data_IF_981195958209
#
_entry.id   IF_981195958209
#
_cell.length_a   1.000
_cell.length_b   1.000
_cell.length_c   1.000
_cell.angle_alpha   90.00
_cell.angle_beta   90.00
_cell.angle_gamma   90.00
#
_symmetry.space_group_name_H-M   'P 1'
#
loop_
_entity.id
_entity.type
_entity.pdbx_description
1 polymer ?
#
# COMPACT_ATOMS: atom_id res chain seq x y z
N UNK A 1 -17.37 -19.87 19.78
CA UNK A 1 -16.66 -19.04 18.86
C UNK A 1 -15.41 -19.09 18.54
N UNK A 2 -15.08 -19.39 17.21
CA UNK A 2 -13.89 -19.38 16.86
C UNK A 2 -13.08 -18.17 16.47
N UNK A 3 -11.97 -17.68 16.94
CA UNK A 3 -11.68 -16.53 16.45
C UNK A 3 -10.22 -16.67 15.79
N UNK A 4 -10.61 -16.02 14.19
CA UNK A 4 -10.12 -16.92 13.09
C UNK A 4 -8.67 -15.78 12.53
N UNK A 5 -9.09 -14.39 13.41
CA UNK A 5 -8.34 -13.40 13.30
C UNK A 5 -8.06 -12.46 14.59
N UNK A 6 -6.48 -13.22 15.14
CA UNK A 6 -5.96 -12.58 16.72
C UNK A 6 -5.89 -11.02 16.48
N UNK A 7 -5.85 -10.56 15.35
CA UNK A 7 -4.96 -8.91 15.31
C UNK A 7 -6.85 -7.89 15.49
N UNK A 8 -7.66 -8.44 15.84
CA UNK A 8 -8.84 -8.06 15.73
C UNK A 8 -8.60 -7.81 16.79
N UNK A 9 -8.59 -8.85 17.85
CA UNK A 9 -8.71 -9.13 19.57
C UNK A 9 -7.42 -7.99 20.10
N UNK A 10 -6.06 -7.49 19.24
CA UNK A 10 -5.19 -7.35 20.10
C UNK A 10 -5.31 -5.51 19.42
N UNK A 11 -5.67 -5.16 20.89
CA UNK A 11 -5.70 -3.19 20.90
C UNK A 11 -4.74 -2.59 20.35
N UNK A 12 -3.29 -3.31 20.29
CA UNK A 12 -2.66 -2.38 19.61
C UNK A 12 -2.40 -2.46 17.92
N UNK A 13 -3.35 -3.58 17.83
CA UNK A 13 -2.98 -4.34 15.98
C UNK A 13 -4.58 -3.62 15.31
N UNK A 14 -5.60 -3.39 16.95
CA UNK A 14 -6.84 -3.05 15.88
C UNK A 14 -6.84 -1.24 15.45
N UNK A 15 -6.27 -0.68 15.57
CA UNK A 15 -6.13 0.73 15.60
C UNK A 15 -4.78 0.82 14.45
N UNK A 16 -5.54 1.61 13.47
CA UNK A 16 -4.58 2.33 12.58
C UNK A 16 -5.07 3.68 12.31
N UNK A 17 -4.59 4.35 11.64
CA UNK A 17 -4.98 5.66 11.08
C UNK A 17 -6.03 5.28 9.68
N UNK A 18 -6.80 5.98 9.57
CA UNK A 18 -7.74 5.64 8.62
C UNK A 18 -6.90 6.60 7.50
N UNK A 19 -5.83 7.51 7.04
CA UNK A 19 -5.21 8.10 6.04
C UNK A 19 -4.18 6.60 5.71
N UNK A 20 -4.03 5.89 6.61
CA UNK A 20 -3.09 4.86 5.79
C UNK A 20 -3.61 3.45 5.14
N UNK A 21 -5.17 3.30 5.52
CA UNK A 21 -6.23 2.31 4.45
C UNK A 21 -6.46 3.14 3.30
N UNK A 22 -6.79 4.35 3.52
CA UNK A 22 -6.93 5.35 2.01
C UNK A 22 -5.86 4.83 1.28
N UNK A 23 -4.40 5.38 1.94
CA UNK A 23 -3.38 5.41 1.42
C UNK A 23 -3.12 4.24 0.75
N UNK A 24 -3.59 2.81 0.94
CA UNK A 24 -3.25 1.38 0.46
C UNK A 24 -4.41 1.82 -0.82
N UNK A 25 -5.26 1.87 -0.83
CA UNK A 25 -6.26 1.73 -2.19
C UNK A 25 -5.54 2.38 -3.21
N UNK A 26 -5.10 3.92 -2.86
CA UNK A 26 -4.90 5.09 -3.79
C UNK A 26 -3.62 4.36 -4.22
N UNK A 27 -2.33 3.93 -3.33
CA UNK A 27 -1.43 3.44 -4.23
C UNK A 27 -1.34 2.23 -4.79
N UNK A 28 -2.41 1.36 -4.83
CA UNK A 28 -2.99 -0.01 -5.45
C UNK A 28 -3.20 0.27 -7.28
N UNK A 29 -4.24 1.28 -7.15
CA UNK A 29 -4.70 2.32 -8.23
C UNK A 29 -3.70 3.26 -8.86
N UNK A 30 -2.77 3.46 -8.59
CA UNK A 30 -1.28 4.52 -8.87
C UNK A 30 -0.49 3.35 -9.88
N UNK A 31 -0.21 2.19 -8.84
CA UNK A 31 0.51 1.33 -9.67
C UNK A 31 0.14 0.33 -10.78
N UNK A 32 -1.17 0.39 -11.05
CA UNK A 32 -2.02 0.34 -11.61
C UNK A 32 -2.17 0.62 -13.00
N UNK A 33 -1.21 1.94 -12.86
CA UNK A 33 -1.57 3.11 -13.70
C UNK A 33 -3.05 3.69 -14.21
N UNK A 34 -3.79 3.79 -12.81
CA UNK A 34 -5.09 4.49 -12.97
C UNK A 34 -5.10 5.52 -12.01
N UNK A 35 -3.93 6.14 -12.14
CA UNK A 35 -4.34 8.08 -11.15
C UNK A 35 -5.17 8.73 -11.30
N UNK A 36 -5.87 8.34 -12.56
CA UNK A 36 -7.08 9.09 -12.33
C UNK A 36 -8.13 8.60 -11.27
N UNK A 37 -8.54 7.55 -10.62
CA UNK A 37 -9.05 7.08 -9.86
C UNK A 37 -8.29 7.21 -8.83
N UNK A 38 -6.93 7.05 -8.91
CA UNK A 38 -6.73 6.98 -7.12
C UNK A 38 -6.67 8.61 -6.98
N UNK A 39 -6.90 9.74 -7.94
CA UNK A 39 -7.64 11.25 -7.52
C UNK A 39 -8.65 11.17 -7.51
N UNK A 40 -9.18 10.32 -7.60
CA UNK A 40 -10.98 10.63 -7.87
C UNK A 40 -11.31 10.16 -6.65
N UNK A 41 -11.13 8.86 -6.02
CA UNK A 41 -10.95 8.36 -5.17
C UNK A 41 -10.56 9.08 -3.60
N UNK A 42 -9.38 9.61 -3.35
CA UNK A 42 -8.73 10.50 -2.43
C UNK A 42 -9.92 11.75 -2.05
N UNK A 43 -9.98 12.18 -3.36
CA UNK A 43 -10.86 13.71 -3.24
C UNK A 43 -12.39 13.52 -2.74
N UNK A 44 -12.86 12.35 -3.13
CA UNK A 44 -14.33 12.16 -2.97
C UNK A 44 -13.93 12.05 -1.05
N UNK A 45 -13.39 11.01 -0.96
CA UNK A 45 -12.97 10.94 0.59
C UNK A 45 -13.00 11.94 1.41
N UNK A 46 -12.24 12.80 0.83
CA UNK A 46 -11.86 14.11 1.61
C UNK A 46 -13.43 14.67 1.76
N UNK A 47 -14.00 14.91 0.58
CA UNK A 47 -15.10 15.68 0.82
C UNK A 47 -16.41 15.10 1.58
N UNK A 48 -16.51 13.91 1.85
CA UNK A 48 -17.13 13.47 2.59
C UNK A 48 -16.91 12.91 3.66
N UNK A 49 -15.70 12.29 4.18
CA UNK A 49 -15.09 12.25 5.96
C UNK A 49 -15.04 14.02 5.96
N UNK A 50 -14.74 15.26 5.49
CA UNK A 50 -14.10 16.57 5.89
C UNK A 50 -12.77 16.62 6.45
N UNK A 51 -11.82 15.47 6.01
CA UNK A 51 -10.68 15.77 6.97
C UNK A 51 -9.82 15.95 5.46
N UNK A 52 -9.67 17.50 5.79
CA UNK A 52 -8.50 18.12 4.33
C UNK A 52 -7.03 17.70 4.85
N UNK A 53 -6.82 17.56 6.37
CA UNK A 53 -5.51 16.93 6.83
C UNK A 53 -4.87 16.02 6.06
N UNK A 54 -5.63 14.98 5.98
CA UNK A 54 -5.16 13.76 5.52
C UNK A 54 -4.41 13.88 4.05
N UNK A 55 -4.56 15.12 3.52
CA UNK A 55 -3.80 15.35 1.80
C UNK A 55 -2.39 15.59 2.54
N UNK A 56 -2.12 15.85 3.42
CA UNK A 56 -0.95 16.40 3.80
C UNK A 56 -0.08 15.09 4.27
N UNK A 57 -0.56 14.31 4.69
CA UNK A 57 0.01 12.84 4.98
C UNK A 57 0.45 11.65 4.12
N UNK A 58 -0.80 11.98 3.30
CA UNK A 58 -1.00 10.98 2.15
C UNK A 58 -0.04 10.09 1.37
N UNK A 59 0.65 11.29 0.69
CA UNK A 59 1.97 10.91 0.26
C UNK A 59 3.03 9.60 1.16
N UNK A 60 2.84 10.17 2.51
CA UNK A 60 4.22 9.59 3.41
C UNK A 60 3.31 8.02 3.53
N UNK A 61 2.10 8.08 3.75
CA UNK A 61 1.26 6.55 3.67
C UNK A 61 1.77 5.93 2.08
N UNK A 62 1.14 6.58 0.97
CA UNK A 62 1.40 5.75 -0.22
C UNK A 62 2.98 5.43 -0.11
N UNK A 63 4.10 6.02 -0.18
CA UNK A 63 5.07 5.42 -0.13
C UNK A 63 5.98 4.65 0.71
N UNK A 64 5.10 4.88 2.21
CA UNK A 64 5.58 3.36 2.69
C UNK A 64 4.48 2.38 2.52
N UNK A 65 3.34 2.13 1.94
CA UNK A 65 2.17 0.82 1.32
C UNK A 65 3.10 0.65 0.21
N UNK A 66 4.23 1.79 -0.79
CA UNK A 66 4.25 1.02 -2.02
C UNK A 66 5.50 -0.35 -1.67
N UNK A 67 7.03 0.75 -0.35
CA UNK A 67 7.74 0.00 0.15
C UNK A 67 6.85 -0.95 0.61
N UNK A 68 6.59 -1.09 1.74
CA UNK A 68 6.08 -3.20 1.92
C UNK A 68 5.27 -3.25 1.58
N UNK A 69 4.83 -3.18 0.06
CA UNK A 69 4.61 -4.42 -0.66
C UNK A 69 5.95 -4.77 -1.52
N UNK A 70 6.42 -4.03 -2.18
CA UNK A 70 7.46 -4.43 -2.94
C UNK A 70 8.46 -4.81 -1.72
N UNK A 71 8.97 -4.79 -0.62
CA UNK A 71 9.53 -6.01 0.27
C UNK A 71 8.74 -7.22 0.52
N UNK A 72 7.48 -7.23 0.87
CA UNK A 72 6.78 -9.08 1.34
C UNK A 72 6.81 -9.14 -0.07
N UNK A 73 6.80 -9.04 -1.35
CA UNK A 73 7.18 -9.15 -2.94
C UNK A 73 8.10 -10.39 -2.94
N UNK A 74 9.64 -9.48 -2.21
CA UNK A 74 10.64 -9.65 -2.54
C UNK A 74 10.60 -11.31 -1.50
N UNK A 75 10.00 -11.53 -0.76
CA UNK A 75 10.51 -12.48 0.37
C UNK A 75 10.31 -13.78 -0.62
N UNK A 76 9.54 -13.97 -1.44
CA UNK A 76 9.33 -15.20 -2.74
C UNK A 76 10.43 -15.55 -3.48
N UNK A 77 11.30 -14.62 -3.25
CA UNK A 77 12.91 -14.23 -4.19
C UNK A 77 13.41 -15.56 -3.30
N UNK A 78 13.68 -15.57 -1.83
CA UNK A 78 14.56 -16.51 -0.85
C UNK A 78 13.66 -17.78 -1.06
N UNK A 79 12.27 -17.93 -1.20
CA UNK A 79 11.25 -19.21 -1.14
C UNK A 79 11.46 -20.68 -1.74
N UNK A 80 12.42 -21.82 -1.23
CA UNK A 80 12.63 -22.18 -2.19
C UNK A 80 11.40 -23.29 -2.81
N UNK A 81 10.52 -23.31 -2.60
CA UNK A 81 9.26 -23.67 -2.97
C UNK A 81 8.69 -22.88 -4.24
N UNK A 82 9.00 -21.70 -4.44
CA UNK A 82 8.72 -20.70 -5.78
C UNK A 82 9.48 -21.36 -6.91
N UNK A 83 8.63 -21.14 -7.65
CA UNK A 83 9.61 -21.28 -9.60
C UNK A 83 10.23 -20.19 -9.49
N UNK A 84 11.14 -20.53 -10.18
CA UNK A 84 12.16 -19.50 -11.18
C UNK A 84 11.05 -18.72 -12.03
N UNK A 85 10.40 -18.98 -12.90
CA UNK A 85 9.32 -18.25 -13.47
C UNK A 85 8.51 -17.31 -12.10
N UNK A 86 8.05 -18.03 -10.97
CA UNK A 86 7.39 -16.99 -10.16
C UNK A 86 8.15 -16.17 -9.62
N UNK A 87 9.68 -16.08 -9.37
CA UNK A 87 10.89 -15.88 -8.81
C UNK A 87 10.93 -14.32 -9.94
N UNK A 88 11.23 -14.38 -10.78
CA UNK A 88 11.37 -13.62 -11.85
C UNK A 88 10.27 -12.68 -12.00
N UNK A 89 8.82 -13.47 -11.95
CA UNK A 89 7.42 -12.37 -11.86
C UNK A 89 7.51 -11.60 -10.87
N UNK A 90 8.04 -12.22 -9.57
CA UNK A 90 7.93 -11.22 -7.87
C UNK A 90 9.10 -10.41 -8.22
N UNK A 91 10.37 -10.64 -8.88
CA UNK A 91 11.04 -9.68 -9.06
C UNK A 91 11.14 -8.14 -9.68
N UNK A 92 10.11 -8.62 -10.71
CA UNK A 92 9.93 -7.19 -11.75
C UNK A 92 8.25 -6.53 -10.92
N UNK A 93 8.00 -7.37 -10.43
CA UNK A 93 6.59 -6.64 -9.57
C UNK A 93 7.36 -5.97 -8.44
N UNK A 94 7.99 -6.23 -7.62
CA UNK A 94 8.80 -5.76 -6.22
C UNK A 94 9.95 -4.55 -6.84
N UNK A 95 10.12 -4.23 -8.07
CA UNK A 95 10.93 -3.49 -8.35
C UNK A 95 10.43 -2.80 -8.71
N UNK A 96 8.76 -2.58 -9.72
CA UNK A 96 8.20 -1.50 -9.77
C UNK A 96 7.33 -0.89 -8.54
N UNK A 97 6.96 -1.68 -7.29
CA UNK A 97 6.84 -1.39 -6.13
C UNK A 97 7.83 -0.09 -5.81
N UNK A 98 8.91 -0.44 -5.71
CA UNK A 98 9.91 0.21 -5.26
C UNK A 98 10.47 1.58 -5.77
N UNK A 99 10.07 1.19 -7.30
CA UNK A 99 10.02 2.59 -8.24
C UNK A 99 8.65 3.68 -7.67
N UNK A 100 7.72 2.71 -7.73
CA UNK A 100 6.75 4.00 -7.43
C UNK A 100 6.40 4.52 -5.34
N UNK A 101 7.56 3.90 -5.30
CA UNK A 101 8.02 4.21 -3.83
C UNK A 101 8.73 5.55 -3.71
N UNK A 102 9.60 5.62 -4.24
CA UNK A 102 10.54 6.11 -4.85
C UNK A 102 10.07 7.73 -5.31
N UNK A 103 9.33 7.23 -6.10
CA UNK A 103 8.02 8.46 -6.72
C UNK A 103 7.50 9.76 -6.16
N UNK A 104 6.90 8.46 -4.39
CA UNK A 104 6.38 9.45 -3.69
C UNK A 104 7.02 10.24 -2.83
N UNK A 105 8.45 9.56 -2.98
CA UNK A 105 9.34 10.16 -1.79
C UNK A 105 9.90 11.31 -1.91
N UNK A 106 10.25 11.59 -3.66
CA UNK A 106 10.66 12.52 -4.24
C UNK A 106 9.57 13.64 -3.90
N UNK A 107 8.05 13.66 -3.63
CA UNK A 107 7.43 14.77 -3.71
C UNK A 107 7.05 14.57 -1.99
N UNK A 108 7.55 14.31 -0.95
CA UNK A 108 7.24 14.83 0.01
C UNK A 108 8.21 15.52 0.78
#
# INVERSE_FOLDING_TARGET
IYIFDAIEFNDRFRYSDVASDIAFLAMDLDFKGRSDLSTFFVKRYVRHSGDQKMTKILPFYKCYRAYVRGKVTSFKLKDPSVSSEEKCASMKEAKAYFELASAYAKIL
#
